data_IF_451441964484
#
_entry.id   IF_451441964484
#
_cell.length_a   1.000
_cell.length_b   1.000
_cell.length_c   1.000
_cell.angle_alpha   90.00
_cell.angle_beta   90.00
_cell.angle_gamma   90.00
#
_symmetry.space_group_name_H-M   'P 1'
#
loop_
_entity.id
_entity.type
_entity.pdbx_description
1 polymer ?
#
# COMPACT_ATOMS: atom_id res chain seq x y z
N UNK A 1 7.59 18.79 -1.70
CA UNK A 1 7.03 18.33 -2.72
C UNK A 1 6.93 19.78 -3.86
N UNK A 2 7.49 20.47 -4.77
CA UNK A 2 7.14 21.58 -5.26
C UNK A 2 7.23 20.94 -7.12
N UNK A 3 6.18 20.97 -7.67
CA UNK A 3 6.09 20.73 -8.72
C UNK A 3 6.30 21.92 -10.11
N UNK A 4 6.51 23.04 -9.60
CA UNK A 4 6.44 24.34 -10.82
C UNK A 4 6.11 25.23 -10.11
N UNK A 5 5.61 26.58 -10.99
CA UNK A 5 4.84 27.55 -10.68
C UNK A 5 4.04 27.97 -11.93
N UNK A 6 3.60 29.34 -11.46
CA UNK A 6 2.02 29.47 -12.50
C UNK A 6 2.47 30.53 -13.22
N UNK A 7 4.39 30.63 -13.63
CA UNK A 7 4.74 31.68 -14.47
C UNK A 7 5.60 30.79 -15.44
N UNK A 8 6.21 29.58 -14.97
CA UNK A 8 7.19 28.83 -15.62
C UNK A 8 6.52 26.92 -15.99
N UNK A 9 5.01 27.03 -15.18
CA UNK A 9 4.82 25.89 -15.68
C UNK A 9 5.04 25.03 -14.53
N UNK A 10 5.01 23.55 -15.05
CA UNK A 10 5.11 22.49 -14.61
C UNK A 10 6.67 21.88 -14.86
N UNK A 11 6.97 21.15 -13.66
CA UNK A 11 8.15 20.65 -13.88
C UNK A 11 7.84 18.99 -14.21
N UNK A 12 8.34 18.67 -14.99
CA UNK A 12 7.68 17.68 -15.77
C UNK A 12 8.85 16.72 -15.38
N UNK A 13 10.06 16.86 -14.89
CA UNK A 13 10.93 15.79 -14.21
C UNK A 13 10.31 15.52 -13.05
N UNK A 14 10.19 16.05 -12.47
CA UNK A 14 9.55 16.13 -10.53
C UNK A 14 8.55 15.76 -10.84
N UNK A 15 7.29 15.90 -11.46
CA UNK A 15 6.50 14.91 -11.49
C UNK A 15 6.17 13.42 -12.00
N UNK A 16 7.28 13.22 -13.04
CA UNK A 16 7.54 12.11 -13.21
C UNK A 16 8.30 11.30 -11.95
N UNK A 17 8.72 11.74 -10.89
CA UNK A 17 9.48 11.09 -9.76
C UNK A 17 8.81 11.00 -8.80
N UNK A 18 7.67 11.97 -8.66
CA UNK A 18 6.66 11.69 -7.71
C UNK A 18 5.73 10.67 -7.99
N UNK A 19 5.43 10.26 -9.59
CA UNK A 19 3.76 9.44 -9.93
C UNK A 19 4.96 8.34 -9.90
N UNK A 20 6.53 8.17 -10.46
CA UNK A 20 6.76 6.72 -10.00
C UNK A 20 7.36 6.63 -8.91
N UNK A 21 7.02 7.00 -7.76
CA UNK A 21 7.42 6.68 -6.42
C UNK A 21 7.95 5.17 -5.97
N UNK A 22 7.28 4.10 -6.95
CA UNK A 22 7.46 2.60 -6.68
C UNK A 22 9.54 3.07 -6.81
N UNK A 23 9.68 3.30 -8.47
CA UNK A 23 11.13 3.17 -8.62
C UNK A 23 12.36 3.66 -7.39
N UNK A 24 12.12 4.72 -6.01
CA UNK A 24 12.69 4.90 -5.43
C UNK A 24 13.21 3.28 -4.72
N UNK A 25 12.25 2.84 -4.57
CA UNK A 25 12.76 1.19 -4.02
C UNK A 25 12.20 0.03 -4.16
N UNK A 26 12.50 0.01 -5.47
CA UNK A 26 11.87 -1.03 -6.66
C UNK A 26 12.06 -2.22 -6.42
N UNK A 27 13.50 -2.63 -6.44
CA UNK A 27 14.64 -3.54 -5.88
C UNK A 27 14.18 -4.57 -4.56
N UNK A 28 13.46 -3.62 -3.67
CA UNK A 28 12.96 -4.14 -2.65
C UNK A 28 11.10 -4.38 -2.90
N UNK A 29 10.48 -3.16 -3.61
CA UNK A 29 9.21 -3.61 -3.74
C UNK A 29 8.72 -5.01 -4.76
N UNK A 30 9.44 -4.87 -5.78
CA UNK A 30 9.15 -6.06 -6.71
C UNK A 30 8.95 -7.20 -6.07
N UNK A 31 9.52 -7.56 -4.91
CA UNK A 31 9.92 -9.14 -4.24
C UNK A 31 8.97 -9.06 -3.05
N UNK A 32 8.14 -8.10 -2.51
CA UNK A 32 7.65 -7.71 -1.48
C UNK A 32 5.95 -8.16 -1.77
N UNK A 33 6.00 -9.43 -0.81
CA UNK A 33 4.44 -10.37 -0.40
C UNK A 33 3.48 -9.43 0.00
N UNK A 34 3.63 -8.14 0.04
CA UNK A 34 2.47 -7.52 0.79
C UNK A 34 2.16 -6.05 -0.68
N UNK A 35 3.22 -6.21 -1.68
CA UNK A 35 3.23 -5.49 -2.35
C UNK A 35 1.51 -4.29 -2.90
N UNK A 36 0.25 -5.26 -3.39
CA UNK A 36 -0.71 -5.25 -3.37
C UNK A 36 -1.56 -4.13 -2.79
N UNK A 37 -1.30 -4.72 -1.58
CA UNK A 37 -1.70 -3.73 -0.55
C UNK A 37 -0.64 -2.46 0.08
N UNK A 38 0.35 -2.35 -0.36
CA UNK A 38 1.17 -0.78 -0.27
C UNK A 38 0.01 0.22 -0.39
N UNK A 39 0.00 1.10 0.35
CA UNK A 39 -0.66 2.80 0.21
C UNK A 39 0.76 3.63 0.41
N UNK A 40 1.53 3.94 0.56
CA UNK A 40 3.17 4.35 0.41
C UNK A 40 3.04 5.06 -0.70
N UNK A 41 2.84 6.48 -0.50
CA UNK A 41 3.04 7.44 -1.34
C UNK A 41 4.68 8.02 -1.20
N UNK A 42 4.30 9.27 -1.91
CA UNK A 42 5.50 9.87 -1.79
C UNK A 42 5.23 11.16 -0.54
N UNK A 43 4.33 11.42 -0.25
CA UNK A 43 3.86 11.74 1.29
C UNK A 43 4.94 10.83 2.15
N UNK A 44 5.14 9.44 2.06
CA UNK A 44 5.70 8.94 3.43
C UNK A 44 7.29 8.55 3.05
N UNK A 45 8.01 8.73 1.50
CA UNK A 45 9.17 9.03 1.45
C UNK A 45 9.56 10.04 1.38
N UNK A 46 8.85 11.84 1.63
CA UNK A 46 9.35 13.11 1.93
C UNK A 46 9.96 13.35 3.49
N UNK A 47 11.28 13.86 3.67
CA UNK A 47 12.14 13.83 4.55
C UNK A 47 12.34 15.61 4.30
N UNK A 48 11.38 16.53 3.92
CA UNK A 48 11.31 18.28 3.55
C UNK A 48 12.54 18.19 2.82
N UNK A 49 13.61 17.42 2.50
CA UNK A 49 14.33 18.42 1.87
C UNK A 49 14.09 17.47 0.61
N UNK A 50 13.93 16.31 0.21
CA UNK A 50 12.98 15.65 -0.72
C UNK A 50 12.72 14.32 -0.80
N UNK A 51 12.69 13.22 -1.98
CA UNK A 51 12.07 12.11 -1.24
C UNK A 51 13.35 11.05 -0.90
N UNK A 52 13.01 10.63 0.52
CA UNK A 52 13.89 9.62 1.06
C UNK A 52 13.54 8.12 0.59
N UNK A 53 14.42 7.11 0.22
CA UNK A 53 14.67 6.11 0.37
C UNK A 53 14.30 5.06 1.75
N UNK A 54 15.05 5.60 2.80
CA UNK A 54 15.23 5.27 4.01
C UNK A 54 14.26 5.64 5.08
N UNK A 55 13.61 6.93 4.73
CA UNK A 55 12.26 7.27 5.10
C UNK A 55 10.91 6.33 4.68
N UNK A 56 11.46 6.10 3.63
CA UNK A 56 10.04 4.91 2.55
C UNK A 56 9.85 3.71 3.40
N UNK A 57 11.09 3.10 3.79
CA UNK A 57 11.32 1.92 3.81
C UNK A 57 11.00 1.51 5.76
N UNK A 58 11.15 2.77 6.36
CA UNK A 58 10.34 3.35 7.58
C UNK A 58 9.40 3.05 7.83
N UNK A 59 8.76 3.36 7.03
CA UNK A 59 7.01 2.98 7.21
C UNK A 59 6.81 1.43 6.12
N UNK A 60 7.50 0.91 5.34
CA UNK A 60 7.21 -0.28 4.89
C UNK A 60 6.70 -1.48 6.01
N UNK A 61 7.53 -1.65 7.17
CA UNK A 61 7.42 -1.99 8.24
C UNK A 61 5.59 -2.29 8.58
N UNK A 62 5.35 -0.81 8.78
CA UNK A 62 3.93 -0.50 9.00
C UNK A 62 2.96 -0.97 8.62
N UNK A 63 3.07 -1.03 6.50
CA UNK A 63 2.21 -1.18 5.88
C UNK A 63 2.09 -2.88 6.03
N UNK A 64 2.91 -3.64 5.89
CA UNK A 64 3.64 -5.40 6.18
C UNK A 64 2.76 -5.84 7.52
N UNK A 65 2.57 -5.37 8.71
CA UNK A 65 2.26 -5.12 9.58
C UNK A 65 0.42 -5.80 10.13
N UNK A 66 0.55 -4.61 9.04
CA UNK A 66 -1.11 -4.10 8.95
C UNK A 66 -1.56 -5.03 8.41
N UNK A 67 -0.83 -5.37 6.78
CA UNK A 67 -1.86 -6.27 6.03
C UNK A 67 -1.63 -7.26 6.37
N UNK A 68 -0.78 -7.91 7.22
CA UNK A 68 -0.84 -9.35 8.20
C UNK A 68 -2.33 -8.95 8.95
N UNK A 69 -2.07 -8.06 9.42
CA UNK A 69 -3.32 -8.20 10.97
C UNK A 69 -4.62 -8.31 10.46
N UNK A 70 -4.73 -7.56 8.83
CA UNK A 70 -5.77 -7.76 8.09
C UNK A 70 -6.51 -9.44 7.73
N UNK A 71 -5.16 -9.81 7.54
CA UNK A 71 -5.51 -10.65 6.73
C UNK A 71 -5.77 -11.88 8.02
N UNK A 72 -5.08 -11.82 8.86
CA UNK A 72 -5.38 -12.68 9.98
C UNK A 72 -6.94 -12.64 10.50
N UNK A 73 -7.08 -11.67 11.09
CA UNK A 73 -8.32 -11.15 11.25
C UNK A 73 -9.57 -11.10 10.33
N UNK A 74 -9.51 -11.28 8.69
CA UNK A 74 -10.04 -12.26 8.03
C UNK A 74 -10.16 -13.62 8.17
N UNK A 75 -9.22 -14.47 8.05
CA UNK A 75 -9.37 -16.05 8.82
C UNK A 75 -10.03 -16.35 9.57
N UNK A 76 -9.89 -15.06 10.81
CA UNK A 76 -10.61 -15.26 12.02
C UNK A 76 -11.87 -15.42 12.14
N UNK A 77 -12.29 -14.02 11.42
CA UNK A 77 -13.48 -13.92 10.93
C UNK A 77 -14.59 -15.35 9.88
N UNK A 78 -13.80 -15.63 9.49
CA UNK A 78 -14.38 -16.68 7.96
C UNK A 78 -14.35 -17.89 9.35
N UNK A 79 -13.53 -18.50 10.28
CA UNK A 79 -13.67 -19.53 10.89
C UNK A 79 -14.30 -19.79 11.56
N UNK A 80 -14.89 -18.37 12.30
CA UNK A 80 -16.01 -18.03 13.38
C UNK A 80 -17.12 -17.90 13.05
N UNK A 81 -17.57 -18.29 11.36
CA UNK A 81 -18.37 -18.69 10.44
C UNK A 81 -19.33 -16.95 9.96
N UNK A 82 -18.24 -16.11 10.18
CA UNK A 82 -18.81 -14.70 9.74
C UNK A 82 -18.51 -14.83 8.03
N UNK A 83 -20.28 -14.38 7.71
CA UNK A 83 -20.06 -14.29 5.70
C UNK A 83 -19.68 -12.32 5.69
N UNK A 84 -19.26 -12.68 5.12
CA UNK A 84 -19.05 -11.12 4.22
C UNK A 84 -19.46 -10.54 2.86
N UNK A 85 -20.21 -11.71 3.03
CA UNK A 85 -21.22 -10.87 1.54
C UNK A 85 -22.58 -12.20 1.81
N UNK A 86 -23.53 -12.08 1.33
CA UNK A 86 -24.79 -12.60 1.05
C UNK A 86 -24.27 -14.59 0.31
N UNK A 87 -23.98 -14.15 -0.91
CA UNK A 87 -23.28 -15.49 -1.44
C UNK A 87 -22.23 -16.31 -0.80
N UNK A 88 -21.46 -15.51 0.30
CA UNK A 88 -20.46 -15.97 1.07
C UNK A 88 -21.20 -17.12 2.26
N UNK A 89 -22.34 -16.37 2.45
CA UNK A 89 -23.17 -17.18 3.68
C UNK A 89 -24.03 -17.99 2.55
N UNK A 90 -24.42 -18.49 1.71
CA UNK A 90 -24.40 -19.28 1.12
C UNK A 90 -23.52 -20.84 1.27
N UNK A 91 -22.66 -20.69 0.59
CA UNK A 91 -21.39 -21.24 0.34
C UNK A 91 -20.99 -21.85 1.71
N UNK A 92 -21.18 -21.30 3.34
CA UNK A 92 -21.01 -21.61 4.36
C UNK A 92 -21.79 -22.93 5.06
N UNK A 93 -23.33 -22.15 4.56
CA UNK A 93 -24.47 -22.98 4.68
C UNK A 93 -24.25 -24.35 3.82
N UNK A 94 -23.79 -24.82 2.98
CA UNK A 94 -23.54 -26.05 2.17
C UNK A 94 -22.36 -26.45 2.88
N UNK A 95 -21.50 -26.19 3.19
CA UNK A 95 -20.29 -27.03 4.17
C UNK A 95 -20.42 -27.13 5.18
N UNK A 96 -21.54 -27.00 5.63
CA UNK A 96 -22.23 -26.95 7.39
C UNK A 96 -23.27 -28.55 7.05
N UNK A 97 -23.86 -28.84 5.73
CA UNK A 97 -24.95 -30.03 5.55
C UNK A 97 -24.00 -31.17 5.06
#
# INVERSE_FOLDING_TARGET
MKIGNIYDGFDLDKMDKILNIGRLTEDICRNCWAYRFCDLCAAFADNIEGLSREKKLSNCAGVRHNTEERMKNYCMMREMGYAFSDEAAYALEEEVL
#
